data_IF_479705833517
#
_entry.id   IF_479705833517
#
_cell.length_a   1.000
_cell.length_b   1.000
_cell.length_c   1.000
_cell.angle_alpha   90.00
_cell.angle_beta   90.00
_cell.angle_gamma   90.00
#
_symmetry.space_group_name_H-M   'P 1'
#
loop_
_entity.id
_entity.type
_entity.pdbx_description
1 polymer ?
#
# COMPACT_ATOMS: atom_id res chain seq x y z
N UNK A 1 -0.92 -0.98 25.41
CA UNK A 1 -0.20 -1.51 23.88
C UNK A 1 -1.03 -3.22 24.38
N UNK A 2 -1.14 -3.68 23.03
CA UNK A 2 -1.70 -5.42 23.28
C UNK A 2 -0.66 -6.41 23.16
N UNK A 3 -0.20 -7.19 24.20
CA UNK A 3 1.22 -8.16 23.93
C UNK A 3 0.34 -9.17 22.72
N UNK A 4 1.66 -9.87 22.27
CA UNK A 4 1.19 -11.23 21.38
C UNK A 4 2.67 -12.19 21.71
N UNK A 5 2.43 -13.07 21.77
CA UNK A 5 3.94 -14.33 21.36
C UNK A 5 4.38 -14.41 19.89
N UNK A 6 5.69 -13.98 19.70
CA UNK A 6 6.03 -13.99 18.70
C UNK A 6 5.94 -15.53 17.70
N UNK A 7 5.74 -15.67 16.88
CA UNK A 7 5.25 -17.11 15.99
C UNK A 7 6.53 -17.81 15.60
N UNK A 8 7.91 -17.49 15.51
CA UNK A 8 9.00 -18.04 15.25
C UNK A 8 9.50 -18.51 16.77
N UNK A 9 10.02 -17.35 17.74
CA UNK A 9 10.88 -17.88 18.64
C UNK A 9 9.97 -17.99 19.87
N UNK A 10 8.55 -17.60 20.17
CA UNK A 10 7.44 -17.84 21.37
C UNK A 10 7.70 -16.67 22.27
N UNK A 11 8.67 -15.49 22.07
CA UNK A 11 8.86 -14.53 22.79
C UNK A 11 7.93 -13.89 23.15
N UNK A 12 7.31 -13.43 24.08
CA UNK A 12 6.00 -12.20 24.62
C UNK A 12 7.04 -10.92 23.99
N UNK A 13 5.71 -10.33 23.05
CA UNK A 13 6.25 -8.90 22.37
C UNK A 13 5.08 -8.02 22.40
N UNK A 14 5.70 -6.86 22.20
CA UNK A 14 4.32 -5.60 21.64
C UNK A 14 3.64 -6.00 20.12
N UNK A 15 2.32 -6.45 20.09
CA UNK A 15 1.68 -6.72 19.05
C UNK A 15 1.77 -5.31 17.58
N UNK A 16 2.27 -6.20 16.67
CA UNK A 16 2.86 -4.83 15.74
C UNK A 16 1.66 -4.61 14.67
N UNK A 17 1.49 -3.16 14.08
CA UNK A 17 0.48 -2.81 13.69
C UNK A 17 0.62 -2.31 12.30
N UNK A 18 0.14 -3.07 11.08
CA UNK A 18 0.39 -2.30 9.88
C UNK A 18 0.03 -1.11 9.92
N UNK A 19 0.35 -0.42 9.58
CA UNK A 19 0.34 1.80 9.22
C UNK A 19 -0.60 1.72 8.18
N UNK A 20 -0.77 0.69 7.30
CA UNK A 20 -1.74 1.03 6.28
C UNK A 20 -3.43 0.46 6.57
N UNK A 21 -3.19 -0.05 7.36
CA UNK A 21 -4.80 -1.09 7.40
C UNK A 21 -4.94 -0.54 8.78
N UNK A 22 -3.91 -0.29 9.85
CA UNK A 22 -4.70 -0.18 11.54
C UNK A 22 -4.73 -1.38 11.62
N UNK A 23 -4.31 -2.69 11.39
CA UNK A 23 -4.83 -4.23 11.61
C UNK A 23 -3.67 -4.27 12.57
N UNK A 24 -3.49 -5.57 13.44
CA UNK A 24 -2.35 -6.51 13.54
C UNK A 24 -1.74 -7.20 12.18
N UNK A 25 -0.79 -7.13 12.00
CA UNK A 25 0.15 -8.63 11.01
C UNK A 25 -0.44 -10.21 11.71
N UNK A 26 -1.34 -10.45 10.55
CA UNK A 26 -1.64 -12.33 10.90
C UNK A 26 -0.34 -13.21 11.47
N UNK A 27 0.95 -12.45 11.49
CA UNK A 27 1.92 -13.22 11.57
C UNK A 27 3.09 -12.13 12.52
N UNK A 28 3.29 -12.45 13.67
CA UNK A 28 3.75 -11.17 14.78
C UNK A 28 5.49 -11.71 15.00
N UNK A 29 5.79 -11.30 14.50
CA UNK A 29 7.16 -11.19 14.31
C UNK A 29 8.31 -10.31 15.57
N UNK A 30 9.28 -10.88 16.53
CA UNK A 30 9.85 -9.59 17.28
C UNK A 30 10.88 -9.06 16.77
N UNK A 31 11.55 -9.63 15.92
CA UNK A 31 13.18 -9.16 15.42
C UNK A 31 13.14 -9.31 14.12
N UNK A 32 14.21 -8.51 13.74
CA UNK A 32 15.15 -8.99 12.19
C UNK A 32 15.45 -10.80 12.27
N UNK A 33 16.10 -11.32 13.30
CA UNK A 33 16.70 -12.45 13.52
C UNK A 33 15.40 -13.46 13.41
N UNK A 34 14.40 -13.06 14.06
CA UNK A 34 12.96 -14.10 13.66
C UNK A 34 12.57 -13.83 12.43
N UNK A 35 12.86 -12.48 11.97
CA UNK A 35 11.65 -12.56 10.30
C UNK A 35 13.00 -13.43 9.33
N UNK A 36 14.16 -13.23 9.62
CA UNK A 36 15.42 -13.75 8.94
C UNK A 36 14.83 -15.47 9.06
N UNK A 37 14.61 -15.67 10.50
CA UNK A 37 14.21 -17.64 10.68
C UNK A 37 12.84 -18.04 9.86
N UNK A 38 11.79 -16.94 9.75
CA UNK A 38 10.30 -17.22 9.09
C UNK A 38 10.89 -17.33 7.65
N UNK A 39 11.67 -16.58 7.23
CA UNK A 39 11.84 -16.36 5.65
C UNK A 39 12.93 -17.55 5.01
N UNK A 40 14.09 -17.98 5.67
CA UNK A 40 14.55 -19.33 5.32
C UNK A 40 13.32 -20.36 6.06
N UNK A 41 12.88 -20.66 6.50
CA UNK A 41 11.42 -21.54 6.52
C UNK A 41 10.73 -21.56 5.53
N UNK A 42 10.52 -20.35 4.90
CA UNK A 42 9.20 -20.11 3.69
C UNK A 42 10.16 -20.93 2.68
N UNK A 43 11.60 -20.71 2.24
CA UNK A 43 12.45 -20.57 1.50
C UNK A 43 12.71 -21.88 0.88
N UNK A 44 12.99 -22.71 2.20
CA UNK A 44 12.98 -24.39 2.40
C UNK A 44 11.97 -25.11 1.97
N UNK A 45 10.85 -24.70 2.24
CA UNK A 45 9.63 -25.42 2.32
C UNK A 45 9.48 -25.30 0.40
N UNK A 46 9.36 -24.24 0.14
CA UNK A 46 9.24 -24.16 -1.01
C UNK A 46 10.29 -24.51 -2.07
N UNK A 47 11.92 -25.10 -1.90
CA UNK A 47 12.71 -25.75 -2.09
C UNK A 47 12.02 -27.41 -1.76
N UNK A 48 11.42 -27.61 -1.24
CA UNK A 48 11.05 -29.47 -1.11
C UNK A 48 9.51 -29.27 -1.52
N UNK A 49 8.98 -28.37 -2.66
CA UNK A 49 8.07 -28.71 -4.04
C UNK A 49 6.75 -27.93 -2.90
N UNK A 50 6.75 -27.40 -1.93
CA UNK A 50 5.67 -26.42 -1.43
C UNK A 50 4.70 -25.65 -2.20
N UNK A 51 4.01 -25.37 -2.94
CA UNK A 51 3.36 -24.25 -4.19
C UNK A 51 2.68 -23.63 -2.51
N UNK A 52 2.84 -22.20 -2.32
CA UNK A 52 2.32 -21.45 -1.51
C UNK A 52 0.69 -20.80 -2.81
N UNK A 53 -0.46 -20.43 -2.32
CA UNK A 53 -1.05 -19.85 -3.13
C UNK A 53 -0.44 -18.59 -2.86
N UNK A 54 -0.03 -17.98 -3.59
CA UNK A 54 0.05 -16.55 -2.76
C UNK A 54 -1.12 -15.36 -3.96
N UNK A 55 -1.86 -15.37 -2.76
CA UNK A 55 -2.69 -14.07 -2.93
C UNK A 55 -1.88 -12.66 -3.35
N UNK A 56 -2.01 -12.08 -5.10
CA UNK A 56 -1.90 -11.28 -5.20
C UNK A 56 -2.22 -9.85 -4.29
N UNK A 57 -1.32 -9.50 -3.51
CA UNK A 57 -1.56 -7.82 -2.75
C UNK A 57 -1.68 -6.98 -3.76
N UNK A 58 -3.20 -6.86 -4.19
CA UNK A 58 -3.54 -5.56 -4.59
C UNK A 58 -3.04 -4.31 -3.81
N UNK A 59 -2.06 -4.26 -4.11
CA UNK A 59 -1.41 -2.62 -3.76
C UNK A 59 -2.11 -1.85 -3.96
N UNK A 60 -3.32 -1.92 -3.61
CA UNK A 60 -3.70 -0.50 -3.57
C UNK A 60 -3.24 0.58 -2.71
N UNK A 61 -1.95 1.29 -3.60
CA UNK A 61 -0.96 2.38 -2.78
C UNK A 61 -2.17 3.24 -3.05
N UNK A 62 -3.14 3.17 -2.38
CA UNK A 62 -3.78 5.10 -1.66
C UNK A 62 -2.61 6.02 -1.65
N UNK A 63 -1.82 6.18 -3.04
CA UNK A 63 -0.66 7.65 -3.40
C UNK A 63 -1.58 8.48 -2.95
N UNK A 64 -1.38 9.28 -2.46
CA UNK A 64 -1.85 10.93 -2.52
C UNK A 64 -1.95 11.19 -3.55
N UNK A 65 -0.86 11.17 -4.81
CA UNK A 65 -0.75 11.33 -6.16
C UNK A 65 -2.09 11.08 -6.59
N UNK A 66 -2.08 9.79 -6.40
CA UNK A 66 -3.69 9.15 -6.99
C UNK A 66 -5.00 9.29 -6.66
N UNK A 67 -5.01 9.37 -5.69
CA UNK A 67 -6.13 10.58 -5.26
C UNK A 67 -6.10 11.43 -6.15
N UNK A 68 -5.47 12.61 -5.76
CA UNK A 68 -5.11 13.60 -6.51
C UNK A 68 -5.29 13.81 -7.96
N UNK A 69 -5.14 12.60 -8.85
CA UNK A 69 -5.47 12.18 -10.11
C UNK A 69 -6.91 11.65 -10.43
N UNK A 70 -7.22 11.36 -9.59
CA UNK A 70 -8.90 10.81 -9.27
C UNK A 70 -9.75 11.82 -9.58
N UNK A 71 -9.71 12.99 -8.19
CA UNK A 71 -10.16 14.08 -8.46
C UNK A 71 -9.85 14.86 -9.84
N UNK A 72 -8.71 15.11 -10.13
CA UNK A 72 -8.51 15.87 -11.28
C UNK A 72 -9.31 15.52 -12.52
N UNK A 73 -9.68 13.57 -12.67
CA UNK A 73 -10.27 13.18 -13.69
C UNK A 73 -11.64 13.12 -13.56
N UNK A 74 -12.38 13.20 -11.80
CA UNK A 74 -13.97 13.49 -12.19
C UNK A 74 -14.03 15.20 -12.47
N UNK A 75 -13.61 15.81 -11.90
CA UNK A 75 -13.85 17.16 -12.51
C UNK A 75 -13.90 17.45 -13.88
N UNK A 76 -13.00 17.12 -14.67
CA UNK A 76 -12.51 16.81 -16.07
C UNK A 76 -14.15 15.92 -16.62
N UNK A 77 -14.21 15.37 -16.01
CA UNK A 77 -15.81 14.65 -16.85
C UNK A 77 -16.75 15.42 -16.30
N UNK A 78 -16.61 16.24 -15.47
CA UNK A 78 -17.92 17.42 -15.33
C UNK A 78 -17.80 18.40 -16.10
N UNK A 79 -17.11 18.23 -17.34
CA UNK A 79 -16.06 19.50 -17.97
C UNK A 79 -15.72 20.69 -17.48
N UNK A 80 -15.11 20.31 -16.24
CA UNK A 80 -14.16 21.74 -16.19
C UNK A 80 -12.88 21.83 -16.51
N UNK A 81 -12.84 23.09 -17.06
CA UNK A 81 -11.44 23.41 -17.92
C UNK A 81 -10.58 23.33 -17.15
N UNK A 82 -9.08 22.56 -17.34
CA UNK A 82 -7.75 22.43 -16.38
C UNK A 82 -7.51 24.01 -15.62
N UNK A 83 -7.56 25.07 -15.71
CA UNK A 83 -7.43 26.18 -14.80
C UNK A 83 -8.73 26.08 -13.78
N UNK A 84 -9.63 25.67 -14.17
CA UNK A 84 -10.68 25.43 -13.15
C UNK A 84 -10.53 24.55 -12.08
N UNK A 85 -10.49 23.79 -12.60
CA UNK A 85 -9.58 22.25 -11.84
C UNK A 85 -8.75 22.72 -10.87
N UNK A 86 -8.11 23.51 -11.67
CA UNK A 86 -6.67 24.05 -10.91
C UNK A 86 -6.77 24.66 -9.49
N UNK A 87 -8.27 25.92 -10.02
CA UNK A 87 -8.52 26.89 -8.96
C UNK A 87 -9.49 25.72 -7.64
N UNK A 88 -10.06 24.71 -8.05
CA UNK A 88 -10.78 23.99 -7.52
C UNK A 88 -10.15 23.13 -6.04
N UNK A 89 -9.17 23.03 -6.69
CA UNK A 89 -8.23 21.86 -5.75
C UNK A 89 -7.03 22.53 -5.07
N UNK A 90 -6.87 23.84 -5.33
CA UNK A 90 -5.90 24.85 -4.84
C UNK A 90 -4.13 24.43 -5.40
N UNK A 91 -4.71 23.90 -6.77
CA UNK A 91 -2.87 23.68 -7.14
C UNK A 91 -2.86 23.80 -8.08
N UNK A 92 -1.71 23.82 -8.45
CA UNK A 92 -1.03 24.91 -10.15
C UNK A 92 -1.26 24.44 -11.47
N UNK A 93 -1.47 25.20 -12.13
CA UNK A 93 -2.13 24.33 -13.20
C UNK A 93 -1.12 23.57 -13.81
N UNK A 94 -0.20 23.48 -13.80
CA UNK A 94 1.15 22.85 -14.25
C UNK A 94 1.21 21.57 -13.46
N UNK A 95 0.53 21.56 -12.53
CA UNK A 95 0.18 20.19 -11.53
C UNK A 95 -1.06 19.34 -12.13
N UNK A 96 -2.13 19.96 -12.61
CA UNK A 96 -3.41 19.59 -13.62
C UNK A 96 -2.39 18.63 -14.77
N UNK A 97 -1.58 19.69 -15.65
CA UNK A 97 -1.07 19.34 -17.00
C UNK A 97 -0.52 17.99 -16.59
N UNK A 98 0.60 18.39 -15.55
CA UNK A 98 1.71 17.10 -15.62
C UNK A 98 0.85 15.45 -15.26
N UNK A 99 -0.08 15.24 -14.19
CA UNK A 99 -0.87 14.93 -13.78
C UNK A 99 -1.53 14.24 -15.32
N UNK A 100 -2.24 14.87 -15.94
CA UNK A 100 -3.05 14.05 -17.48
C UNK A 100 -1.88 13.48 -17.96
N UNK A 101 -1.32 14.22 -18.57
CA UNK A 101 -0.13 13.64 -19.03
C UNK A 101 1.00 12.33 -18.45
N UNK A 102 1.20 12.36 -17.57
CA UNK A 102 1.42 10.62 -16.63
C UNK A 102 0.82 9.83 -16.50
N UNK A 103 -0.73 10.24 -15.92
CA UNK A 103 -1.62 8.76 -16.11
C UNK A 103 -3.16 9.15 -16.65
N UNK A 104 -2.78 10.10 -17.81
CA UNK A 104 -4.00 9.96 -19.34
C UNK A 104 -5.35 10.75 -18.17
N UNK A 105 -6.53 9.76 -18.63
CA UNK A 105 -7.71 10.70 -18.48
C UNK A 105 -8.55 9.91 -17.88
N UNK A 106 -8.09 8.66 -17.49
CA UNK A 106 -8.81 7.29 -16.62
C UNK A 106 -8.47 7.25 -15.16
N UNK A 107 -9.47 6.85 -14.22
CA UNK A 107 -9.16 6.85 -13.04
C UNK A 107 -8.24 5.62 -12.46
N UNK A 108 -7.50 5.81 -11.72
CA UNK A 108 -6.42 4.82 -11.12
C UNK A 108 -6.69 4.29 -9.51
#
# INVERSE_FOLDING_TARGET
MRKRYCSMCGRLMDEHIDENTGKPFDIQLCSGVCIGAAWRNVTKSIKNGVQPQWTAAVLRRKSKAFEYHNQIVNLLNKKFTQKKIAEALGISHGTVYSSLKQYGREFI
#
